data_IF_618304807769
#
_entry.id   IF_618304807769
#
_cell.length_a   1.000
_cell.length_b   1.000
_cell.length_c   1.000
_cell.angle_alpha   90.00
_cell.angle_beta   90.00
_cell.angle_gamma   90.00
#
_symmetry.space_group_name_H-M   'P 1'
#
loop_
_entity.id
_entity.type
_entity.pdbx_description
1 polymer ?
#
# COMPACT_ATOMS: atom_id res chain seq x y z
N UNK A 1 4.34 -19.74 -16.09
CA UNK A 1 3.17 -19.13 -15.40
C UNK A 1 3.03 -17.84 -14.63
N UNK A 2 3.07 -16.84 -14.63
CA UNK A 2 3.43 -16.07 -13.39
C UNK A 2 2.00 -16.15 -12.54
N UNK A 3 2.25 -16.55 -11.32
CA UNK A 3 1.50 -16.93 -10.19
C UNK A 3 0.67 -15.74 -9.57
N UNK A 4 -0.40 -14.85 -9.86
CA UNK A 4 -1.33 -14.19 -9.07
C UNK A 4 -1.03 -14.94 -7.73
N UNK A 5 -0.50 -13.98 -6.53
CA UNK A 5 -0.59 -14.90 -5.22
C UNK A 5 -0.75 -13.09 -4.44
N UNK A 6 -1.76 -13.33 -3.50
CA UNK A 6 -2.02 -11.99 -2.75
C UNK A 6 -2.34 -12.50 -1.24
N UNK A 7 -1.51 -11.38 -0.98
CA UNK A 7 -1.19 -11.98 0.85
C UNK A 7 -3.07 -12.13 1.42
N UNK A 8 -2.98 -13.45 1.88
CA UNK A 8 -4.51 -13.43 2.52
C UNK A 8 -4.92 -13.10 4.09
N UNK A 9 -4.01 -11.37 3.97
CA UNK A 9 -4.31 -10.69 5.40
C UNK A 9 -4.30 -9.32 4.98
N UNK A 10 -4.95 -8.24 5.81
CA UNK A 10 -4.40 -7.27 5.65
C UNK A 10 -3.62 -6.25 5.95
N UNK A 11 -3.17 -5.47 4.92
CA UNK A 11 -1.75 -4.65 5.26
C UNK A 11 -1.06 -4.64 4.06
N UNK A 12 -0.34 -3.24 4.15
CA UNK A 12 0.84 -3.03 2.86
C UNK A 12 1.92 -4.74 3.00
N UNK A 13 2.28 -4.62 2.03
CA UNK A 13 3.66 -5.23 1.81
C UNK A 13 4.56 -4.58 0.94
N UNK A 14 5.46 -4.22 1.34
CA UNK A 14 7.28 -3.60 1.27
C UNK A 14 7.24 -4.74 -0.03
N UNK A 15 6.78 -4.58 -1.65
CA UNK A 15 7.65 -5.20 -2.69
C UNK A 15 9.04 -4.75 -2.97
N UNK A 16 9.44 -3.66 -3.00
CA UNK A 16 10.64 -3.35 -2.98
C UNK A 16 11.17 -2.03 -2.43
N UNK A 17 12.40 -2.08 -1.64
CA UNK A 17 12.77 -1.68 -0.82
C UNK A 17 14.13 -0.82 -1.46
N UNK A 18 14.66 0.20 -1.41
CA UNK A 18 15.84 1.11 -1.72
C UNK A 18 14.95 2.23 -1.90
N UNK A 19 15.96 2.83 -3.16
CA UNK A 19 15.43 4.52 -3.46
C UNK A 19 14.14 4.83 -3.36
N UNK A 20 13.59 3.90 -4.48
CA UNK A 20 11.80 3.27 -4.91
C UNK A 20 11.05 2.98 -4.15
N UNK A 21 10.59 2.69 -2.74
CA UNK A 21 9.91 2.22 -2.48
C UNK A 21 8.66 1.65 -3.34
N UNK A 22 8.07 0.17 -2.95
CA UNK A 22 7.22 0.14 -3.67
C UNK A 22 6.49 -0.75 -2.67
N UNK A 23 5.07 -0.85 -2.44
CA UNK A 23 4.47 -1.03 -1.41
C UNK A 23 2.97 -1.54 -2.31
N UNK A 24 2.09 -2.48 -1.47
CA UNK A 24 1.17 -3.05 -1.71
C UNK A 24 0.13 -3.29 -0.42
N UNK A 25 -1.51 -3.34 -1.01
CA UNK A 25 -2.37 -3.58 -0.02
C UNK A 25 -3.64 -3.17 -0.58
N UNK A 26 -4.30 -3.69 0.42
CA UNK A 26 -6.11 -3.11 0.46
C UNK A 26 -6.44 -2.10 1.09
N UNK A 27 -7.17 -1.14 0.15
CA UNK A 27 -7.07 0.38 0.34
C UNK A 27 -8.63 0.68 0.88
N UNK A 28 -9.48 -0.71 0.36
CA UNK A 28 -11.35 -0.65 1.02
C UNK A 28 -11.29 -2.08 0.69
N UNK A 29 -12.34 -2.63 1.39
CA UNK A 29 -12.68 -3.93 1.12
C UNK A 29 -14.16 -3.76 1.58
N UNK A 30 -15.26 -4.61 0.91
CA UNK A 30 -16.45 -4.69 1.29
C UNK A 30 -17.38 -5.13 2.56
N UNK A 31 -16.73 -4.18 3.63
CA UNK A 31 -17.38 -4.55 4.89
C UNK A 31 -18.36 -2.94 5.30
N UNK A 32 -18.30 -3.26 6.75
CA UNK A 32 -18.86 -2.08 7.11
C UNK A 32 -17.50 -1.31 8.00
N UNK A 33 -17.40 -0.40 7.69
CA UNK A 33 -15.69 0.64 8.46
C UNK A 33 -16.22 0.98 9.58
N UNK A 34 -15.57 2.05 10.11
CA UNK A 34 -16.13 2.25 11.73
C UNK A 34 -16.36 3.13 11.39
N UNK A 35 -17.13 3.88 10.52
CA UNK A 35 -17.85 5.40 10.32
C UNK A 35 -19.42 4.45 10.04
N UNK A 36 -19.73 3.06 9.96
CA UNK A 36 -20.91 2.45 9.70
C UNK A 36 -21.44 2.63 8.04
N UNK A 37 -19.82 3.02 7.13
CA UNK A 37 -20.04 2.60 5.93
C UNK A 37 -20.07 1.60 4.92
N UNK A 38 -20.46 1.04 4.37
CA UNK A 38 -20.06 -0.09 3.34
C UNK A 38 -20.11 0.38 2.01
N UNK A 39 -18.88 0.02 1.60
CA UNK A 39 -19.00 0.45 0.06
C UNK A 39 -19.13 -0.80 -0.92
N UNK A 40 -20.12 -0.96 -1.77
CA UNK A 40 -20.26 -2.10 -2.32
C UNK A 40 -18.93 -1.70 -3.58
N UNK A 41 -19.01 -3.69 -3.78
CA UNK A 41 -17.51 -3.77 -5.02
C UNK A 41 -18.03 -3.31 -5.91
N UNK A 42 -19.19 -3.06 -6.92
CA UNK A 42 -19.64 -2.42 -7.73
C UNK A 42 -19.22 -1.12 -7.56
N UNK A 43 -19.28 -0.56 -6.35
CA UNK A 43 -19.13 1.22 -6.53
C UNK A 43 -17.24 1.60 -6.80
N UNK A 44 -16.85 0.38 -6.23
CA UNK A 44 -15.32 0.58 -5.75
C UNK A 44 -15.02 -0.18 -7.22
N UNK A 45 -15.22 -0.81 -8.00
CA UNK A 45 -14.60 -1.03 -9.25
C UNK A 45 -14.90 0.53 -10.39
N UNK A 46 -16.06 0.54 -10.37
CA UNK A 46 -16.48 1.79 -11.17
C UNK A 46 -15.43 3.17 -10.86
N UNK A 47 -15.46 3.28 -9.38
CA UNK A 47 -14.82 4.27 -8.86
C UNK A 47 -13.44 4.39 -9.03
N UNK A 48 -12.81 3.22 -8.72
CA UNK A 48 -11.51 2.76 -9.32
C UNK A 48 -10.78 2.48 -11.18
N UNK A 49 -11.97 2.31 -11.45
CA UNK A 49 -11.21 2.15 -13.02
C UNK A 49 -11.23 3.71 -13.95
N UNK A 50 -12.15 4.48 -13.00
CA UNK A 50 -12.14 5.97 -13.48
C UNK A 50 -10.83 6.61 -12.85
N UNK A 51 -10.47 6.50 -11.51
CA UNK A 51 -9.29 7.25 -11.15
C UNK A 51 -8.40 6.29 -11.71
N UNK A 52 -8.26 5.23 -12.40
CA UNK A 52 -7.06 4.70 -12.74
C UNK A 52 -6.78 5.14 -14.52
N UNK A 53 -7.93 5.62 -15.15
CA UNK A 53 -7.93 6.49 -16.20
C UNK A 53 -6.92 8.03 -16.13
N UNK A 54 -6.62 8.16 -15.28
CA UNK A 54 -6.36 9.80 -15.30
C UNK A 54 -4.89 9.72 -14.22
N UNK A 55 -3.73 9.66 -15.58
CA UNK A 55 -2.27 9.21 -15.12
C UNK A 55 -2.06 10.76 -13.82
N UNK A 56 -2.59 11.62 -13.94
CA UNK A 56 -2.33 12.79 -13.78
C UNK A 56 -2.69 12.96 -11.95
N UNK A 57 -3.74 11.84 -11.53
CA UNK A 57 -4.47 11.34 -10.41
C UNK A 57 -4.41 10.49 -9.72
N UNK A 58 -3.85 9.34 -10.21
CA UNK A 58 -3.52 8.52 -9.01
C UNK A 58 -2.41 8.42 -8.09
N UNK A 59 -3.48 9.60 -7.54
CA UNK A 59 -2.72 10.27 -6.04
C UNK A 59 -2.62 9.57 -5.07
N UNK A 60 -1.51 9.49 -4.33
CA UNK A 60 -1.18 8.79 -3.54
C UNK A 60 -0.74 9.55 -2.30
N UNK A 61 -1.45 9.94 -1.03
CA UNK A 61 -1.20 10.90 -0.18
C UNK A 61 -0.93 10.41 0.98
N UNK A 62 0.05 11.40 2.07
CA UNK A 62 -0.06 11.18 3.54
C UNK A 62 -1.44 11.47 4.49
N UNK A 63 -1.91 10.67 5.61
CA UNK A 63 -3.07 11.13 5.76
C UNK A 63 -3.95 11.93 5.79
N UNK A 64 -4.29 12.04 4.16
CA UNK A 64 -5.40 13.34 3.68
C UNK A 64 -4.85 14.70 4.18
N UNK A 65 -3.74 14.56 3.78
CA UNK A 65 -2.52 16.34 4.02
C UNK A 65 -2.73 17.09 2.48
N UNK A 66 -3.66 16.84 1.01
CA UNK A 66 -3.35 16.71 0.44
C UNK A 66 -1.53 16.88 -0.57
N UNK A 67 -0.57 16.22 0.46
CA UNK A 67 0.95 15.81 0.08
C UNK A 67 0.84 14.38 -1.02
N UNK A 68 0.97 14.98 -2.07
CA UNK A 68 1.22 13.60 -3.24
C UNK A 68 2.80 13.41 -2.94
N UNK A 69 2.53 11.84 -2.04
CA UNK A 69 3.88 11.22 -1.72
C UNK A 69 4.14 9.79 -2.33
N UNK A 70 2.98 9.60 -3.07
CA UNK A 70 3.37 8.68 -4.28
C UNK A 70 2.22 8.48 -5.26
N UNK A 71 2.00 7.56 -6.12
CA UNK A 71 1.50 7.23 -7.26
C UNK A 71 1.02 5.54 -7.01
N UNK A 72 -0.51 5.64 -7.45
CA UNK A 72 -0.81 4.18 -7.63
C UNK A 72 -0.45 3.39 -9.52
N UNK A 73 0.20 2.56 -9.59
CA UNK A 73 0.96 2.04 -10.75
C UNK A 73 -0.14 0.34 -11.22
N UNK A 74 -0.30 0.53 -12.41
CA UNK A 74 -1.12 -0.79 -12.93
C UNK A 74 -0.94 -2.45 -12.00
N UNK A 75 0.68 -2.74 -11.95
CA UNK A 75 1.19 -3.55 -11.80
C UNK A 75 2.37 -3.49 -11.38
N UNK A 76 3.05 -4.79 -10.48
CA UNK A 76 4.41 -4.62 -10.33
C UNK A 76 5.16 -5.97 -10.14
N UNK A 77 6.25 -6.53 -10.72
CA UNK A 77 6.59 -7.87 -10.68
C UNK A 77 7.91 -7.50 -9.22
N UNK A 78 7.85 -8.65 -8.23
CA UNK A 78 8.93 -8.58 -7.23
C UNK A 78 10.24 -9.21 -7.26
N UNK A 79 11.03 -9.22 -6.72
CA UNK A 79 12.34 -9.87 -7.31
C UNK A 79 12.20 -11.21 -7.14
N UNK A 80 10.70 -12.06 -6.22
CA UNK A 80 10.85 -13.47 -6.69
C UNK A 80 9.78 -13.92 -7.91
N UNK A 81 10.04 -13.14 -8.90
CA UNK A 81 8.97 -13.05 -10.34
C UNK A 81 7.52 -12.79 -10.24
N UNK A 82 7.15 -12.59 -8.95
CA UNK A 82 5.56 -12.78 -8.46
C UNK A 82 5.23 -11.53 -9.00
N UNK A 83 3.94 -11.37 -10.06
CA UNK A 83 3.01 -10.41 -10.14
C UNK A 83 2.00 -9.38 -9.49
N UNK A 84 2.09 -8.28 -8.79
CA UNK A 84 1.23 -7.72 -8.31
C UNK A 84 0.41 -6.68 -8.83
N UNK A 85 -0.87 -6.85 -9.23
CA UNK A 85 -1.49 -5.57 -9.78
C UNK A 85 -2.52 -5.15 -8.98
N UNK A 86 -3.34 -4.07 -9.57
CA UNK A 86 -4.27 -3.03 -8.66
C UNK A 86 -4.93 -3.62 -9.97
N UNK A 87 -6.31 -3.46 -8.82
CA UNK A 87 -7.35 -4.11 -9.47
C UNK A 87 -8.63 -4.12 -7.91
N UNK A 88 -9.66 -3.88 -8.39
CA UNK A 88 -10.94 -4.53 -7.27
C UNK A 88 -11.49 -6.44 -7.42
N UNK A 89 -11.15 -6.82 -6.57
CA UNK A 89 -11.49 -8.50 -6.55
C UNK A 89 -12.16 -8.94 -5.27
N UNK A 90 -12.47 -10.03 -5.66
CA UNK A 90 -13.65 -10.34 -4.42
C UNK A 90 -13.58 -9.96 -3.15
N UNK A 91 -12.19 -9.27 -2.52
CA UNK A 91 -11.95 -8.92 -1.18
C UNK A 91 -12.17 -7.47 -1.49
N UNK A 92 -11.95 -6.84 -2.41
CA UNK A 92 -12.16 -5.26 -2.15
C UNK A 92 -10.73 -4.61 -3.07
N UNK A 93 -10.40 -3.51 -3.22
CA UNK A 93 -9.75 -2.70 -3.60
C UNK A 93 -8.59 -2.73 -3.37
N UNK A 94 -7.85 -3.43 -4.11
CA UNK A 94 -6.21 -3.79 -3.65
C UNK A 94 -5.11 -3.02 -5.08
N UNK A 95 -3.88 -2.32 -4.72
CA UNK A 95 -3.51 -1.22 -4.82
C UNK A 95 -1.95 -1.82 -4.59
N UNK A 96 -1.47 -1.30 -5.60
CA UNK A 96 0.35 -1.19 -5.87
C UNK A 96 0.77 -0.12 -5.90
N UNK A 97 1.81 0.47 -4.60
CA UNK A 97 1.97 2.04 -4.55
C UNK A 97 3.17 2.18 -5.11
N UNK A 98 3.76 3.60 -6.13
CA UNK A 98 5.02 3.47 -5.79
C UNK A 98 5.28 5.00 -5.17
N UNK A 99 6.14 4.80 -3.99
CA UNK A 99 6.50 6.21 -3.44
C UNK A 99 6.96 7.01 -4.28
N UNK A 100 7.07 8.43 -4.46
CA UNK A 100 8.15 9.51 -4.68
C UNK A 100 9.59 9.53 -4.05
N UNK A 101 10.59 9.44 -5.05
CA UNK A 101 11.70 9.81 -4.06
C UNK A 101 12.42 10.64 -3.98
N UNK A 102 11.69 11.78 -4.94
CA UNK A 102 12.11 13.21 -5.77
C UNK A 102 11.65 14.65 -4.32
N UNK A 103 10.76 13.55 -3.30
CA UNK A 103 10.41 15.06 -2.32
C UNK A 103 10.82 14.23 -0.62
N UNK A 104 10.89 15.30 0.20
CA UNK A 104 11.27 15.18 1.38
C UNK A 104 10.59 13.81 2.10
N UNK A 105 9.24 14.83 2.09
CA UNK A 105 8.03 13.88 2.55
C UNK A 105 8.37 12.47 2.49
N UNK A 106 8.24 12.56 1.23
CA UNK A 106 7.72 11.19 0.49
C UNK A 106 8.76 10.25 1.07
N UNK A 107 9.86 10.72 1.51
CA UNK A 107 11.14 9.78 2.09
C UNK A 107 11.01 9.70 3.23
N UNK A 108 10.81 10.21 3.64
CA UNK A 108 10.30 10.62 5.09
C UNK A 108 8.89 9.58 5.50
N UNK A 109 7.82 9.23 4.63
CA UNK A 109 6.91 8.16 4.79
C UNK A 109 7.61 6.87 4.55
N UNK A 110 8.73 7.05 3.42
CA UNK A 110 9.01 5.48 3.19
C UNK A 110 9.97 5.09 4.54
N UNK A 111 10.48 5.69 5.11
CA UNK A 111 10.98 6.06 6.67
C UNK A 111 9.87 5.09 7.87
N UNK A 112 8.56 5.82 7.66
CA UNK A 112 8.27 5.60 8.30
C UNK A 112 7.23 4.44 8.19
N UNK A 113 6.85 4.18 7.07
CA UNK A 113 6.56 2.77 6.01
C UNK A 113 7.59 1.56 6.86
N UNK A 114 9.18 1.48 6.88
CA UNK A 114 10.02 0.63 7.12
C UNK A 114 9.67 0.42 8.54
N UNK A 115 9.34 1.07 9.51
CA UNK A 115 9.48 1.08 10.55
C UNK A 115 8.31 0.66 11.28
N UNK A 116 7.54 0.66 10.72
CA UNK A 116 6.37 0.18 11.06
C UNK A 116 5.02 0.87 11.56
N UNK A 117 5.37 2.08 11.20
CA UNK A 117 4.41 3.17 12.05
C UNK A 117 3.64 3.77 10.92
N UNK A 118 3.81 3.68 9.88
CA UNK A 118 2.88 3.51 8.84
C UNK A 118 2.13 2.14 8.42
N UNK A 119 1.03 2.20 8.31
CA UNK A 119 0.55 0.82 8.20
C UNK A 119 -0.27 0.40 7.44
N UNK A 120 -1.34 1.47 7.28
CA UNK A 120 -2.73 0.93 6.65
C UNK A 120 -2.96 2.18 5.35
N UNK A 121 -3.46 1.80 4.61
CA UNK A 121 -4.20 2.81 3.45
C UNK A 121 -5.53 3.15 3.74
N UNK A 122 -6.37 3.88 3.43
CA UNK A 122 -7.21 4.29 3.29
C UNK A 122 -7.90 5.26 1.73
N UNK A 123 -8.92 5.75 2.04
CA UNK A 123 -9.54 6.44 0.26
C UNK A 123 -10.01 7.48 0.96
N UNK A 124 -10.04 8.09 0.17
CA UNK A 124 -10.77 9.70 0.41
C UNK A 124 -11.53 9.82 -1.48
N UNK A 125 -12.81 10.46 -1.25
CA UNK A 125 -13.71 10.73 -2.24
C UNK A 125 -15.28 11.15 -1.90
N UNK A 126 -16.08 11.11 -2.81
CA UNK A 126 -17.25 11.40 -2.47
C UNK A 126 -18.19 10.54 -2.55
N UNK A 127 -18.85 10.21 -2.25
CA UNK A 127 -20.09 9.57 -2.47
C UNK A 127 -21.46 9.84 -3.07
N UNK A 128 -22.00 9.55 -4.07
CA UNK A 128 -23.32 10.27 -5.02
C UNK A 128 -24.26 9.37 -4.74
N UNK A 129 -23.82 8.33 -3.59
CA UNK A 129 -25.68 7.67 -3.74
C UNK A 129 -25.26 6.28 -2.10
N UNK A 130 -26.29 6.86 -1.15
CA UNK A 130 -26.08 6.17 0.22
C UNK A 130 -27.29 5.92 0.46
N UNK A 131 -27.39 5.05 0.90
CA UNK A 131 -28.72 4.39 1.39
C UNK A 131 -28.91 3.78 2.35
N UNK A 132 -29.74 4.09 3.87
CA UNK A 132 -29.37 3.37 5.08
C UNK A 132 -30.16 1.75 4.80
N UNK A 133 -29.16 1.12 5.15
CA UNK A 133 -29.37 -0.67 5.78
C UNK A 133 -29.22 -0.68 7.00
N UNK A 134 -30.12 -2.07 7.41
CA UNK A 134 -30.09 -3.08 8.69
C UNK A 134 -29.83 -4.40 7.62
N UNK A 135 -29.20 -4.99 8.29
CA UNK A 135 -29.38 -6.70 8.91
C UNK A 135 -28.99 -7.27 10.16
N UNK A 136 -28.67 -8.45 10.40
CA UNK A 136 -28.88 -9.22 11.61
C UNK A 136 -27.23 -9.23 12.14
N UNK A 137 -26.06 -9.04 10.71
CA UNK A 137 -24.90 -9.26 11.02
C UNK A 137 -24.38 -7.51 11.54
N UNK A 138 -24.83 -6.82 10.70
CA UNK A 138 -23.95 -5.38 10.73
C UNK A 138 -24.64 -4.04 11.37
N UNK A 139 -26.09 -4.84 12.27
CA UNK A 139 -26.98 -3.66 12.52
C UNK A 139 -27.25 -2.66 11.76
N UNK A 140 -26.78 -1.26 11.68
CA UNK A 140 -27.51 0.07 11.02
C UNK A 140 -26.32 0.24 10.04
N UNK A 141 -26.15 0.35 9.00
CA UNK A 141 -25.32 0.67 8.01
C UNK A 141 -25.77 1.48 7.38
N UNK A 142 -24.86 2.41 6.17
CA UNK A 142 -25.10 3.18 4.93
C UNK A 142 -24.35 2.31 3.77
N UNK A 143 -25.00 2.13 2.80
CA UNK A 143 -24.55 0.93 2.03
C UNK A 143 -24.37 2.82 1.02
N UNK A 144 -23.08 2.38 0.26
CA UNK A 144 -22.21 3.52 -0.81
C UNK A 144 -22.79 2.64 -1.57
N UNK A 145 -23.55 2.90 -2.69
CA UNK A 145 -23.70 2.40 -4.60
C UNK A 145 -22.77 3.07 -5.29
N UNK A 146 -22.88 4.62 -5.18
CA UNK A 146 -22.04 5.04 -6.25
C UNK A 146 -21.47 6.18 -5.45
N UNK A 147 -19.89 5.90 -6.26
CA UNK A 147 -18.92 7.29 -5.20
C UNK A 147 -17.80 7.45 -6.76
N UNK A 148 -17.03 8.75 -6.43
CA UNK A 148 -15.82 8.92 -7.08
C UNK A 148 -14.72 8.94 -6.41
N UNK A 149 -13.68 8.28 -6.45
CA UNK A 149 -12.53 8.10 -5.39
C UNK A 149 -11.43 9.47 -5.82
N UNK A 150 -10.70 10.05 -5.00
CA UNK A 150 -10.20 11.33 -5.13
C UNK A 150 -8.77 10.88 -4.85
N UNK A 151 -8.78 9.79 -3.99
CA UNK A 151 -7.36 9.97 -3.44
C UNK A 151 -7.36 8.26 -2.97
N UNK A 152 -5.95 7.73 -2.84
CA UNK A 152 -5.59 7.22 -1.41
C UNK A 152 -4.64 7.49 -0.97
N UNK A 153 -5.03 7.32 0.52
CA UNK A 153 -3.63 7.29 1.33
C UNK A 153 -3.15 7.01 2.24
N UNK A 154 -1.69 6.96 2.50
CA UNK A 154 -1.12 6.04 3.90
C UNK A 154 -1.41 6.69 5.05
N UNK A 155 -1.59 5.62 6.07
CA UNK A 155 -2.14 6.21 7.70
C UNK A 155 -1.66 4.91 8.75
N UNK A 156 -1.70 5.25 9.88
CA UNK A 156 -1.04 4.49 10.93
C UNK A 156 -1.98 3.47 10.76
N UNK A 157 -3.25 3.48 10.83
CA UNK A 157 -4.06 2.62 10.70
C UNK A 157 -5.37 2.70 9.77
N UNK A 158 -5.65 2.02 8.47
CA UNK A 158 -6.78 2.06 8.05
C UNK A 158 -8.25 2.50 8.16
N UNK A 159 -9.25 3.35 7.99
CA UNK A 159 -10.52 3.17 8.32
C UNK A 159 -11.10 2.15 8.40
N UNK A 160 -10.85 1.59 7.25
CA UNK A 160 -11.39 0.02 7.22
C UNK A 160 -10.80 -1.15 8.14
N UNK A 161 -11.11 -2.15 8.91
CA UNK A 161 -10.27 -3.12 9.97
C UNK A 161 -9.62 -3.63 8.91
N UNK A 162 -10.04 -3.70 8.30
CA UNK A 162 -9.33 -5.23 7.03
C UNK A 162 -8.00 -3.96 6.32
N UNK A 163 -8.22 -2.91 6.34
CA UNK A 163 -6.95 -2.26 5.13
C UNK A 163 -6.11 -1.95 6.24
N UNK A 164 -5.26 -3.01 7.25
CA UNK A 164 -4.21 -3.24 7.75
C UNK A 164 -2.82 -3.77 7.16
N UNK A 165 -1.70 -3.07 7.42
CA UNK A 165 -0.74 -3.84 7.37
C UNK A 165 -0.27 -5.17 7.61
N UNK A 166 0.88 -5.97 6.83
CA UNK A 166 1.38 -6.93 7.23
C UNK A 166 2.51 -6.93 6.89
N UNK A 167 4.02 -6.41 7.23
CA UNK A 167 5.51 -6.41 6.49
C UNK A 167 5.88 -8.03 6.08
N UNK A 168 5.50 -8.49 5.20
CA UNK A 168 6.32 -9.90 4.52
C UNK A 168 7.73 -9.35 3.84
N UNK A 169 8.55 -9.88 5.38
CA UNK A 169 10.01 -9.83 4.38
C UNK A 169 10.38 -8.24 3.67
N UNK A 170 11.02 -8.14 4.72
CA UNK A 170 12.52 -7.54 4.27
C UNK A 170 13.42 -8.49 3.73
N UNK A 171 13.32 -8.28 2.38
CA UNK A 171 14.73 -8.72 1.40
C UNK A 171 15.73 -7.82 2.41
N UNK A 172 16.73 -8.15 3.00
CA UNK A 172 17.70 -7.55 3.47
C UNK A 172 18.51 -6.83 2.39
N UNK A 173 18.44 -6.08 1.53
CA UNK A 173 19.48 -5.38 1.16
C UNK A 173 19.50 -4.01 2.01
N UNK A 174 20.99 -4.81 2.31
CA UNK A 174 22.13 -4.29 3.01
C UNK A 174 22.58 -3.23 1.99
N UNK A 175 22.48 -1.75 2.80
CA UNK A 175 22.95 -0.57 2.21
C UNK A 175 24.25 -1.06 1.53
N UNK A 176 24.35 -0.35 0.38
CA UNK A 176 25.55 -0.05 -0.43
C UNK A 176 27.12 0.53 0.90
N UNK A 177 26.78 1.40 1.81
CA UNK A 177 27.34 1.29 2.98
C UNK A 177 27.99 -0.10 3.70
N UNK A 178 26.95 -0.90 4.41
CA UNK A 178 26.95 -2.20 5.05
C UNK A 178 27.60 -3.05 4.06
N UNK A 179 27.70 -3.25 3.10
CA UNK A 179 28.36 -4.11 2.08
C UNK A 179 29.84 -3.59 2.26
N UNK A 180 30.27 -2.35 2.01
CA UNK A 180 31.37 -1.70 2.15
C UNK A 180 32.13 -1.91 3.20
N UNK A 181 30.87 -1.91 4.22
CA UNK A 181 31.09 -2.05 5.84
C UNK A 181 32.21 -3.84 6.39
N UNK A 182 30.90 -4.33 5.79
CA UNK A 182 31.54 -5.74 5.66
C UNK A 182 32.42 -6.85 5.05
N UNK A 183 32.75 -5.71 4.07
CA UNK A 183 33.99 -6.52 2.77
C UNK A 183 35.30 -5.80 3.77
N UNK A 184 35.01 -4.25 4.25
CA UNK A 184 36.10 -3.90 5.34
C UNK A 184 36.89 -4.58 6.20
N UNK A 185 35.36 -5.13 6.71
CA UNK A 185 35.88 -6.11 7.98
C UNK A 185 36.69 -7.17 7.61
N UNK A 186 36.14 -7.80 6.61
CA UNK A 186 36.20 -9.08 6.20
C UNK A 186 37.97 -8.76 5.39
N UNK A 187 38.73 -7.46 4.80
CA UNK A 187 39.49 -7.62 4.12
C UNK A 187 40.54 -7.62 5.26
N UNK A 188 40.55 -6.57 6.62
CA UNK A 188 40.97 -6.57 7.97
C UNK A 188 41.23 -7.85 8.58
N UNK A 189 40.42 -8.77 8.23
CA UNK A 189 40.47 -10.50 8.98
C UNK A 189 41.53 -10.60 8.17
N UNK A 190 41.38 -10.41 7.13
CA UNK A 190 42.45 -11.53 6.06
C UNK A 190 44.03 -10.86 5.78
N UNK A 191 44.12 -9.58 6.10
CA UNK A 191 45.31 -8.81 6.40
C UNK A 191 46.20 -9.44 7.80
N UNK A 192 45.09 -9.37 8.57
CA UNK A 192 45.55 -9.63 10.21
C UNK A 192 46.37 -11.10 10.20
N UNK A 193 45.75 -12.06 9.40
CA UNK A 193 45.64 -13.69 8.97
C UNK A 193 46.65 -13.44 8.07
N UNK A 194 47.53 -12.97 7.66
CA UNK A 194 48.59 -12.75 6.35
C UNK A 194 49.99 -12.40 7.43
N UNK A 195 49.82 -11.31 8.66
CA UNK A 195 51.29 -11.35 9.44
C UNK A 195 51.53 -12.03 10.45
N UNK A 196 51.04 -13.03 10.59
CA UNK A 196 51.18 -14.54 11.78
C UNK A 196 51.88 -15.60 10.76
#
# INVERSE_FOLDING_TARGET
>A
MLTLQRPSSSGISILKSGNDLVVAGYASVELVDKQGDLITRGALNDAFGNYMKSEKYRNVQLAHSNIQVGEVIDSYVDSNGRMWKSEVDDTGMFVVVQLRNDIEKAREVAAEIRKGNLQGFSIGGQAFKRVRKADESHGEYQEISKMELHEITICEKGINPEAQFRILKEDNDMSEEDNLMDMMNKLDQRLDAMEK
#
